data_IF_220841280316
#
_entry.id   IF_220841280316
#
_cell.length_a   1.000
_cell.length_b   1.000
_cell.length_c   1.000
_cell.angle_alpha   90.00
_cell.angle_beta   90.00
_cell.angle_gamma   90.00
#
_symmetry.space_group_name_H-M   'P 1'
#
loop_
_entity.id
_entity.type
_entity.pdbx_description
1 polymer ?
#
# COMPACT_ATOMS: atom_id res chain seq x y z
N UNK A 1 29.54 -30.09 -5.45
CA UNK A 1 28.42 -29.04 -4.89
C UNK A 1 28.83 -27.81 -4.49
N UNK A 2 29.30 -26.57 -5.15
CA UNK A 2 30.00 -25.46 -4.56
C UNK A 2 28.65 -24.81 -3.79
N UNK A 3 28.46 -24.73 -2.99
CA UNK A 3 27.79 -23.48 -2.01
C UNK A 3 27.29 -21.95 -2.65
N UNK A 4 26.74 -21.75 -2.97
CA UNK A 4 26.21 -20.39 -3.73
C UNK A 4 26.89 -19.59 -2.40
N UNK A 5 27.79 -18.61 -2.76
CA UNK A 5 28.16 -17.82 -1.69
C UNK A 5 27.45 -16.68 -1.22
N UNK A 6 26.74 -16.70 0.22
CA UNK A 6 25.90 -15.37 0.56
C UNK A 6 25.98 -14.50 0.38
N UNK A 7 25.59 -13.33 -0.20
CA UNK A 7 26.12 -11.95 -0.47
C UNK A 7 26.94 -11.29 0.94
N UNK A 8 26.69 -12.03 2.15
CA UNK A 8 27.48 -11.34 3.57
C UNK A 8 28.86 -11.87 3.65
N UNK A 9 29.00 -13.63 3.08
CA UNK A 9 30.21 -13.94 2.94
C UNK A 9 31.30 -13.90 1.90
N UNK A 10 30.45 -13.25 0.68
CA UNK A 10 31.22 -12.98 -0.18
C UNK A 10 32.63 -11.70 -0.35
N UNK A 11 31.63 -10.59 0.26
CA UNK A 11 32.70 -9.20 0.09
C UNK A 11 34.07 -9.63 0.70
N UNK A 12 34.51 -11.00 1.89
CA UNK A 12 35.62 -10.56 2.16
C UNK A 12 36.78 -11.19 0.67
N UNK A 13 36.51 -11.99 -0.37
CA UNK A 13 37.00 -12.46 -1.04
C UNK A 13 36.98 -11.35 -2.58
N UNK A 14 35.94 -10.64 -2.65
CA UNK A 14 35.87 -9.54 -3.90
C UNK A 14 37.10 -8.93 -3.48
N UNK A 15 37.14 -8.50 -1.87
CA UNK A 15 38.17 -7.51 -1.48
C UNK A 15 39.36 -7.45 -1.22
N UNK A 16 39.52 -8.97 -1.31
CA UNK A 16 40.97 -9.85 -1.48
C UNK A 16 41.32 -10.00 -3.39
N UNK A 17 40.72 -10.38 -4.12
CA UNK A 17 40.79 -10.26 -5.97
C UNK A 17 41.03 -8.97 -6.25
N UNK A 18 40.16 -7.62 -5.40
CA UNK A 18 40.47 -6.08 -5.77
C UNK A 18 42.24 -5.93 -5.29
N UNK A 19 42.73 -6.56 -4.09
CA UNK A 19 43.57 -6.02 -3.32
C UNK A 19 44.80 -7.04 -4.41
N UNK A 20 44.74 -7.96 -4.80
CA UNK A 20 45.88 -8.89 -6.13
C UNK A 20 45.96 -7.87 -6.86
N UNK A 21 44.77 -7.52 -7.49
CA UNK A 21 44.67 -6.88 -9.00
C UNK A 21 45.00 -5.25 -8.55
N UNK A 22 45.58 -4.91 -6.95
CA UNK A 22 46.47 -3.45 -6.95
C UNK A 22 45.17 -2.58 -7.17
N UNK A 23 43.86 -3.10 -7.52
CA UNK A 23 43.03 -1.89 -7.43
C UNK A 23 42.51 -1.17 -5.99
N UNK A 24 42.87 -1.68 -4.85
CA UNK A 24 42.59 -1.10 -3.54
C UNK A 24 43.55 -0.07 -3.53
N UNK A 25 42.91 1.30 -2.94
CA UNK A 25 43.76 2.05 -2.31
C UNK A 25 43.85 1.88 -0.53
N UNK A 26 42.78 1.06 -0.02
CA UNK A 26 42.38 1.04 1.91
C UNK A 26 41.40 -0.16 1.51
N UNK A 27 41.40 -1.00 2.60
CA UNK A 27 40.51 -1.89 3.05
C UNK A 27 40.45 -1.75 4.69
N UNK A 28 39.51 -1.23 5.03
CA UNK A 28 38.69 -1.17 6.51
C UNK A 28 37.19 -1.50 7.10
N UNK A 29 37.17 -1.75 8.21
CA UNK A 29 36.09 -2.34 8.69
C UNK A 29 35.21 -0.99 9.29
N UNK A 30 34.42 -0.91 9.09
CA UNK A 30 33.01 0.02 9.13
C UNK A 30 32.13 0.15 10.21
N UNK A 31 32.01 0.76 11.18
CA UNK A 31 30.40 0.76 12.16
C UNK A 31 29.73 1.42 11.40
N UNK A 32 28.24 1.32 11.47
CA UNK A 32 27.52 2.12 10.51
C UNK A 32 25.77 1.44 11.03
N UNK A 33 24.84 2.19 10.95
CA UNK A 33 23.32 1.54 10.75
C UNK A 33 23.05 1.02 9.86
N UNK A 34 22.41 0.21 9.60
CA UNK A 34 21.70 -0.56 8.56
C UNK A 34 20.86 -1.42 8.45
N UNK A 35 19.71 -1.32 7.71
CA UNK A 35 18.33 -1.89 7.55
C UNK A 35 17.90 -3.26 7.85
N UNK A 36 17.57 -3.67 8.71
CA UNK A 36 17.11 -5.27 8.70
C UNK A 36 15.74 -5.22 8.73
N UNK A 37 15.63 -6.25 8.04
CA UNK A 37 13.62 -7.08 7.67
C UNK A 37 13.17 -6.86 9.71
N UNK A 38 11.78 -6.35 9.62
CA UNK A 38 11.64 -6.18 11.26
C UNK A 38 11.23 -7.44 11.22
N UNK A 39 11.03 -8.46 10.56
CA UNK A 39 9.97 -10.18 10.91
C UNK A 39 11.46 -10.61 11.03
N UNK A 40 12.20 -11.20 10.05
CA UNK A 40 13.10 -12.23 9.78
C UNK A 40 14.65 -11.56 10.27
N UNK A 41 14.74 -10.59 11.13
CA UNK A 41 16.38 -9.85 11.33
C UNK A 41 17.02 -9.73 10.32
N UNK A 42 17.24 -10.30 8.96
CA UNK A 42 17.97 -10.46 8.19
C UNK A 42 18.28 -8.93 7.01
N UNK A 43 19.42 -8.98 6.79
CA UNK A 43 20.18 -7.79 6.28
C UNK A 43 19.11 -7.32 5.00
N UNK A 44 18.92 -5.95 4.73
CA UNK A 44 17.65 -5.76 3.70
C UNK A 44 19.21 -5.32 2.67
N UNK A 45 18.99 -5.76 1.33
CA UNK A 45 19.30 -4.79 0.00
C UNK A 45 18.35 -4.33 -1.11
N UNK A 46 19.17 -3.10 -1.35
CA UNK A 46 18.44 -2.33 -2.61
C UNK A 46 18.89 -2.72 -3.37
N UNK A 47 17.76 -3.87 -4.71
CA UNK A 47 17.86 -4.34 -5.82
C UNK A 47 16.95 -3.90 -6.59
N UNK A 48 16.94 -3.39 -7.76
CA UNK A 48 15.69 -3.48 -8.83
C UNK A 48 15.20 -4.22 -9.08
N UNK A 49 13.96 -4.53 -8.83
CA UNK A 49 12.62 -5.28 -8.99
C UNK A 49 11.20 -5.11 -9.84
N UNK A 50 10.89 -5.32 -10.89
CA UNK A 50 9.68 -4.81 -11.43
C UNK A 50 8.91 -4.97 -10.26
N UNK A 51 7.95 -3.80 -9.93
CA UNK A 51 7.01 -3.57 -8.45
C UNK A 51 6.35 -2.45 -9.27
N UNK A 52 4.82 -3.08 -8.59
CA UNK A 52 3.30 -1.90 -8.65
C UNK A 52 3.40 -0.96 -7.42
N UNK A 53 3.42 0.18 -7.68
CA UNK A 53 3.43 1.37 -6.99
C UNK A 53 1.97 2.54 -6.67
N UNK A 54 1.59 2.93 -5.73
CA UNK A 54 0.76 3.67 -5.52
C UNK A 54 1.60 5.30 -5.52
N UNK A 55 1.24 6.26 -6.34
CA UNK A 55 1.48 7.48 -6.23
C UNK A 55 1.01 8.21 -5.45
N UNK A 56 1.92 8.10 -4.44
CA UNK A 56 2.28 9.08 -3.16
C UNK A 56 2.66 10.26 -3.35
N UNK A 57 3.69 10.37 -4.05
CA UNK A 57 4.44 12.58 -4.64
C UNK A 57 3.15 13.01 -5.25
N UNK A 58 2.19 12.63 -6.17
CA UNK A 58 1.26 13.07 -6.31
C UNK A 58 0.16 13.61 -5.24
N UNK A 59 -0.33 12.69 -4.45
CA UNK A 59 -1.17 12.96 -3.37
C UNK A 59 -0.51 13.75 -2.09
N UNK A 60 0.38 14.04 -1.51
CA UNK A 60 0.97 14.63 -0.61
C UNK A 60 0.36 15.54 -0.50
N UNK A 61 0.18 16.51 -1.23
CA UNK A 61 -0.50 17.99 -0.94
C UNK A 61 -1.98 17.69 0.02
N UNK A 62 -3.07 16.60 -0.52
CA UNK A 62 -4.17 16.48 -0.36
C UNK A 62 -4.19 16.04 0.70
N UNK A 63 -3.04 14.53 1.32
CA UNK A 63 -2.80 14.24 2.71
C UNK A 63 -2.75 14.77 3.38
N UNK A 64 -1.18 15.88 3.21
CA UNK A 64 -1.40 17.11 4.19
C UNK A 64 -2.52 17.86 4.44
N UNK A 65 -3.65 18.30 3.64
CA UNK A 65 -4.69 19.14 3.38
C UNK A 65 -5.63 18.52 4.38
N UNK A 66 -5.79 17.32 3.86
CA UNK A 66 -6.95 16.16 5.18
C UNK A 66 -6.73 16.08 6.33
N UNK A 67 -5.32 15.78 6.22
CA UNK A 67 -4.43 15.91 8.06
C UNK A 67 -4.62 17.34 9.00
N UNK A 68 -5.31 18.38 8.58
CA UNK A 68 -5.53 19.16 9.02
C UNK A 68 -6.89 19.18 9.78
N UNK A 69 -7.62 18.57 8.75
CA UNK A 69 -9.44 18.07 9.53
C UNK A 69 -8.78 17.01 10.48
N UNK A 70 -8.07 15.88 10.81
CA UNK A 70 -7.65 15.31 11.93
C UNK A 70 -7.60 15.63 13.03
N UNK A 71 -8.18 15.38 14.18
CA UNK A 71 -8.11 15.85 15.93
C UNK A 71 -7.31 14.64 16.41
N UNK A 72 -5.80 15.03 16.61
CA UNK A 72 -5.18 14.23 16.72
C UNK A 72 -4.56 14.28 18.46
N UNK A 73 -4.78 13.41 19.28
CA UNK A 73 -3.73 13.03 20.53
C UNK A 73 -2.98 12.06 20.56
N UNK A 74 -1.44 13.10 21.44
CA UNK A 74 -1.36 14.04 21.19
C UNK A 74 -1.44 14.94 20.66
N UNK A 75 -1.71 16.06 20.35
CA UNK A 75 -2.14 17.43 19.52
C UNK A 75 -0.57 17.74 18.68
N UNK A 76 0.81 16.83 19.00
CA UNK A 76 2.16 17.58 18.03
C UNK A 76 1.93 16.47 17.31
N UNK A 77 1.21 15.55 17.68
CA UNK A 77 1.46 14.32 16.39
C UNK A 77 1.08 15.09 14.66
N UNK A 78 -0.12 15.69 14.40
CA UNK A 78 -0.68 16.44 13.30
C UNK A 78 0.18 16.81 12.91
N UNK A 79 1.46 18.17 13.18
CA UNK A 79 2.51 18.97 12.05
C UNK A 79 4.09 18.22 12.83
N UNK A 80 3.79 16.85 13.52
CA UNK A 80 5.06 16.54 14.45
C UNK A 80 5.01 15.28 13.39
N UNK A 81 5.02 14.03 14.00
CA UNK A 81 5.74 12.60 13.59
C UNK A 81 4.83 12.41 12.24
N UNK A 82 3.42 12.60 12.14
CA UNK A 82 2.94 12.17 11.12
C UNK A 82 2.88 12.94 9.43
N UNK A 83 3.16 14.36 9.76
CA UNK A 83 3.02 15.47 8.62
C UNK A 83 4.32 15.08 8.07
N UNK A 84 5.23 15.05 8.91
CA UNK A 84 7.22 14.74 8.72
C UNK A 84 6.79 13.57 7.39
N UNK A 85 5.90 12.68 8.24
CA UNK A 85 6.22 11.22 7.26
C UNK A 85 5.33 11.27 5.83
N UNK A 86 4.38 11.88 6.14
CA UNK A 86 3.63 12.31 4.83
C UNK A 86 5.13 13.13 3.87
N UNK A 87 5.24 14.08 4.39
CA UNK A 87 6.28 15.07 3.49
C UNK A 87 7.61 14.23 2.78
N UNK A 88 7.63 13.36 3.57
CA UNK A 88 9.23 12.41 3.15
C UNK A 88 8.95 10.89 2.40
N UNK A 89 7.75 10.54 2.96
CA UNK A 89 7.06 9.00 2.04
C UNK A 89 7.80 9.09 0.79
N UNK A 90 7.84 7.90 0.45
CA UNK A 90 8.21 7.93 -1.20
C UNK A 90 6.94 7.22 -2.08
N UNK A 91 6.72 7.02 -3.10
CA UNK A 91 5.87 5.86 -3.71
C UNK A 91 5.93 4.93 -3.16
N UNK A 92 4.66 4.42 -2.64
CA UNK A 92 4.07 2.64 -1.71
C UNK A 92 4.12 1.95 -3.09
N UNK A 93 5.55 0.77 -2.63
CA UNK A 93 5.24 0.02 -3.22
C UNK A 93 4.40 -1.09 -2.53
N UNK A 94 2.93 -1.30 -3.82
CA UNK A 94 1.72 -2.37 -3.16
C UNK A 94 2.64 -3.66 -3.78
N UNK A 95 3.14 -3.56 -4.79
CA UNK A 95 3.60 -5.27 -5.16
C UNK A 95 4.19 -5.86 -4.22
N UNK A 96 3.25 -7.38 -3.68
CA UNK A 96 4.67 -8.55 -2.76
C UNK A 96 4.85 -9.57 -3.84
N UNK A 97 6.12 -10.47 -3.94
CA UNK A 97 6.75 -11.55 -3.84
C UNK A 97 6.14 -12.37 -3.02
N UNK A 98 4.86 -13.22 -2.66
CA UNK A 98 4.02 -13.76 -1.36
C UNK A 98 2.92 -14.89 -2.47
N UNK A 99 2.99 -15.58 -1.20
CA UNK A 99 1.25 -16.22 -2.22
C UNK A 99 0.37 -16.21 -1.12
N UNK A 100 0.27 -15.83 0.71
CA UNK A 100 -0.74 -15.56 1.29
C UNK A 100 -1.22 -14.03 1.25
N UNK A 101 -1.87 -13.62 0.71
CA UNK A 101 -2.55 -12.06 0.53
C UNK A 101 -3.37 -12.23 -0.34
N UNK A 102 -3.60 -11.02 -0.68
CA UNK A 102 -4.96 -10.21 -1.51
C UNK A 102 -4.02 -10.45 -2.62
N UNK A 103 -4.59 -11.69 -3.87
CA UNK A 103 -4.24 -11.66 -5.23
C UNK A 103 -4.30 -10.02 -5.67
N UNK A 104 -3.06 -9.47 -6.34
CA UNK A 104 -3.11 -7.97 -7.53
C UNK A 104 -4.55 -8.49 -8.20
N UNK A 105 -5.50 -7.81 -8.69
CA UNK A 105 -5.96 -8.25 -9.75
C UNK A 105 -5.72 -7.61 -11.36
N UNK A 106 -4.86 -7.60 -11.58
CA UNK A 106 -4.30 -6.92 -12.58
C UNK A 106 -3.59 -8.25 -13.86
N UNK A 107 -4.52 -8.28 -14.56
CA UNK A 107 -4.38 -8.75 -15.71
C UNK A 107 -3.12 -8.45 -16.96
N UNK A 108 -2.24 -8.84 -17.73
CA UNK A 108 -0.99 -8.39 -18.44
C UNK A 108 -1.40 -8.73 -20.00
N UNK A 109 -1.63 -8.56 -21.37
CA UNK A 109 -1.62 -8.91 -22.23
C UNK A 109 -0.91 -9.09 -22.69
N UNK A 110 -0.21 -10.35 -23.88
CA UNK A 110 1.12 -11.06 -24.51
C UNK A 110 1.91 -9.38 -25.48
N UNK A 111 0.40 -8.19 -25.78
CA UNK A 111 1.38 -7.02 -26.26
C UNK A 111 1.39 -6.18 -25.54
N UNK A 112 1.32 -6.59 -24.30
CA UNK A 112 1.86 -5.37 -22.90
C UNK A 112 0.45 -4.47 -22.13
N UNK A 113 -0.21 -4.68 -23.04
CA UNK A 113 -1.85 -3.95 -22.43
C UNK A 113 -1.71 -4.52 -20.91
N UNK A 114 -2.63 -3.70 -20.27
CA UNK A 114 -2.82 -4.02 -18.79
C UNK A 114 -4.69 -3.63 -18.57
N UNK A 115 -5.16 -4.71 -17.84
CA UNK A 115 -6.37 -4.78 -17.83
C UNK A 115 -6.72 -5.04 -15.98
N UNK A 116 -6.86 -4.17 -15.38
CA UNK A 116 -7.41 -4.04 -13.77
C UNK A 116 -9.00 -4.63 -14.16
N UNK A 117 -9.10 -5.83 -12.58
CA UNK A 117 -10.75 -6.35 -13.30
C UNK A 117 -10.90 -5.67 -11.73
N UNK A 118 -11.90 -5.25 -11.34
CA UNK A 118 -12.71 -4.55 -10.06
C UNK A 118 -13.32 -5.15 -9.85
N UNK A 119 -14.41 -6.23 -9.81
CA UNK A 119 -15.21 -7.47 -9.70
C UNK A 119 -15.19 -9.16 -9.78
N UNK A 120 -15.74 -9.48 -9.38
CA UNK A 120 -15.83 -11.16 -9.01
C UNK A 120 -16.81 -10.64 -10.82
N UNK A 121 -17.68 -10.63 -10.38
CA UNK A 121 -18.35 -10.64 -11.64
C UNK A 121 -18.41 -10.17 -12.85
N UNK A 122 -17.11 -8.98 -12.66
CA UNK A 122 -16.31 -8.53 -14.32
C UNK A 122 -15.65 -9.94 -14.56
N UNK A 123 -15.23 -10.36 -13.69
CA UNK A 123 -13.57 -11.41 -13.58
C UNK A 123 -14.78 -12.82 -14.09
N UNK A 124 -15.77 -12.94 -13.88
CA UNK A 124 -16.56 -14.17 -14.67
C UNK A 124 -17.50 -13.53 -15.97
N UNK A 125 -17.31 -12.69 -16.38
CA UNK A 125 -17.59 -11.84 -17.55
C UNK A 125 -16.33 -11.76 -18.84
N UNK A 126 -15.43 -12.04 -18.27
CA UNK A 126 -14.64 -11.55 -19.05
C UNK A 126 -14.15 -13.48 -19.20
N UNK A 127 -13.67 -13.86 -18.35
CA UNK A 127 -12.90 -15.66 -18.19
C UNK A 127 -14.69 -16.53 -18.42
N UNK A 128 -15.46 -16.71 -18.23
CA UNK A 128 -16.49 -17.41 -18.28
C UNK A 128 -16.34 -18.33 -16.52
N UNK A 129 -15.34 -18.02 -16.02
CA UNK A 129 -14.69 -18.72 -14.55
C UNK A 129 -15.12 -18.08 -13.34
N UNK A 130 -15.83 -19.00 -12.40
CA UNK A 130 -16.58 -18.87 -11.46
C UNK A 130 -15.92 -19.26 -9.87
N UNK A 131 -14.88 -18.93 -8.89
CA UNK A 131 -14.40 -19.48 -8.09
C UNK A 131 -15.35 -19.90 -6.59
N UNK A 132 -15.11 -20.00 -6.02
CA UNK A 132 -15.60 -20.23 -4.51
C UNK A 132 -14.61 -19.82 -3.64
N UNK A 133 -12.93 -20.15 -4.00
CA UNK A 133 -11.88 -18.84 -3.38
C UNK A 133 -10.96 -18.33 -4.47
N UNK A 134 -10.97 -17.22 -4.48
CA UNK A 134 -9.97 -16.39 -5.24
C UNK A 134 -8.77 -16.03 -4.96
N UNK A 135 -7.80 -16.95 -4.59
CA UNK A 135 -7.37 -16.83 -3.26
C UNK A 135 -5.89 -17.54 -4.52
N UNK A 136 -4.44 -17.34 -4.33
CA UNK A 136 -4.15 -18.36 -5.15
C UNK A 136 -3.41 -19.74 -4.44
N UNK A 137 -3.49 -20.50 -5.40
CA UNK A 137 -3.30 -20.74 -6.15
C UNK A 137 -4.52 -20.70 -7.22
N UNK A 138 -5.34 -20.47 -7.46
CA UNK A 138 -6.35 -21.27 -7.90
C UNK A 138 -7.01 -19.97 -8.40
N UNK A 139 -7.04 -18.40 -8.68
CA UNK A 139 -6.94 -17.28 -9.13
C UNK A 139 -5.92 -16.96 -10.31
N UNK A 140 -4.36 -17.76 -9.84
CA UNK A 140 -3.56 -17.44 -10.90
C UNK A 140 -3.86 -18.18 -12.65
N UNK A 141 -4.29 -19.49 -12.84
CA UNK A 141 -5.08 -19.75 -14.10
C UNK A 141 -5.71 -19.60 -14.80
N UNK A 142 -6.58 -18.62 -14.01
CA UNK A 142 -7.62 -17.73 -14.95
C UNK A 142 -7.15 -16.64 -15.75
N UNK A 143 -7.58 -17.20 -16.95
CA UNK A 143 -7.05 -16.33 -18.15
C UNK A 143 -8.25 -15.97 -18.96
N UNK A 144 -8.50 -14.33 -19.81
CA UNK A 144 -9.65 -13.93 -20.80
C UNK A 144 -8.66 -13.70 -21.84
N UNK A 145 -9.74 -13.22 -22.97
CA UNK A 145 -9.13 -12.88 -24.31
C UNK A 145 -9.83 -11.49 -24.72
N UNK A 146 -9.50 -9.96 -24.80
CA UNK A 146 -10.14 -9.11 -25.45
C UNK A 146 -9.31 -8.47 -26.76
N UNK A 147 -10.30 -8.12 -27.88
CA UNK A 147 -10.03 -8.10 -29.02
C UNK A 147 -8.65 -8.84 -29.59
N UNK A 148 -8.72 -10.19 -29.47
CA UNK A 148 -7.75 -11.18 -30.03
C UNK A 148 -6.18 -11.42 -29.13
N UNK A 149 -6.14 -10.38 -27.87
CA UNK A 149 -5.25 -10.38 -26.91
C UNK A 149 -5.02 -11.31 -25.56
N UNK A 150 -4.39 -12.39 -25.21
CA UNK A 150 -4.75 -13.02 -24.38
C UNK A 150 -3.96 -12.09 -22.87
N UNK A 151 -4.78 -12.45 -21.93
CA UNK A 151 -4.68 -11.78 -20.22
C UNK A 151 -4.32 -12.77 -19.72
N UNK A 152 -3.22 -12.58 -18.79
CA UNK A 152 -2.96 -13.50 -17.98
C UNK A 152 -2.17 -12.46 -16.68
N UNK A 153 -2.95 -12.87 -15.72
CA UNK A 153 -2.30 -12.87 -14.35
C UNK A 153 -1.37 -12.05 -13.80
N UNK A 154 -0.69 -11.09 -13.41
CA UNK A 154 0.62 -11.35 -12.66
C UNK A 154 0.38 -11.62 -11.45
N UNK A 155 2.17 -12.61 -11.30
CA UNK A 155 2.22 -13.45 -9.65
C UNK A 155 2.45 -12.42 -8.53
N UNK A 156 1.95 -11.28 -8.30
CA UNK A 156 1.81 -10.53 -7.36
C UNK A 156 0.86 -10.55 -6.40
N UNK A 157 1.02 -9.96 -5.41
CA UNK A 157 -0.33 -10.08 -4.27
C UNK A 157 -0.08 -9.08 -3.32
N UNK A 158 -0.98 -8.36 -2.96
CA UNK A 158 -1.04 -6.66 -2.77
C UNK A 158 -0.29 -7.26 -1.30
N UNK A 159 0.06 -5.22 -0.42
CA UNK A 159 0.62 -5.35 0.66
C UNK A 159 -0.49 -5.77 1.78
N UNK A 160 0.19 -5.75 2.74
CA UNK A 160 -0.96 -6.25 3.75
C UNK A 160 -1.42 -4.50 4.33
N UNK A 161 -1.01 -4.17 4.21
CA UNK A 161 -1.41 -2.49 4.61
C UNK A 161 -2.36 -1.86 3.69
N UNK A 162 -2.22 -2.04 2.63
CA UNK A 162 -3.20 -1.49 1.66
C UNK A 162 -4.99 -2.41 2.14
N UNK A 163 -4.60 -3.81 2.37
CA UNK A 163 -5.69 -4.33 3.10
C UNK A 163 -6.94 -3.76 3.98
N UNK A 164 -5.53 -3.71 4.97
CA UNK A 164 -6.02 -2.71 6.41
C UNK A 164 -6.59 -1.31 6.35
N UNK A 165 -5.65 -0.49 5.30
CA UNK A 165 -6.49 0.80 5.00
C UNK A 165 -7.46 0.85 4.07
N UNK A 166 -7.63 -0.17 3.82
CA UNK A 166 -9.15 -0.44 2.73
C UNK A 166 -10.56 -1.18 3.80
N UNK A 167 -10.46 -1.16 5.50
CA UNK A 167 -10.92 -1.68 5.73
C UNK A 167 -12.18 -0.56 6.40
N UNK A 168 -12.19 0.67 6.32
CA UNK A 168 -13.34 1.34 6.46
C UNK A 168 -14.56 0.90 5.42
N UNK A 169 -14.29 0.86 3.93
CA UNK A 169 -15.43 0.63 2.88
C UNK A 169 -15.51 -1.09 2.77
N UNK A 170 -14.36 -1.88 3.01
CA UNK A 170 -14.28 -3.01 2.20
C UNK A 170 -15.32 -4.25 3.55
N UNK A 171 -14.83 -4.10 4.70
CA UNK A 171 -15.70 -4.54 5.74
C UNK A 171 -17.10 -4.86 5.57
N UNK A 172 -17.63 -3.52 4.29
CA UNK A 172 -18.90 -3.44 4.62
C UNK A 172 -19.70 -4.04 2.98
N UNK A 173 -18.04 -4.70 2.35
CA UNK A 173 -18.60 -4.99 1.08
C UNK A 173 -18.90 -3.83 0.26
N UNK A 174 -18.93 -2.78 0.32
CA UNK A 174 -18.79 -1.54 -0.59
C UNK A 174 -17.75 -1.64 -1.66
N UNK A 175 -18.25 -1.23 -2.50
CA UNK A 175 -19.66 -0.80 -3.01
C UNK A 175 -20.82 -1.56 -3.46
N UNK A 176 -20.09 -3.04 -3.21
CA UNK A 176 -21.92 -3.63 -3.74
C UNK A 176 -22.96 -3.73 -2.66
N UNK A 177 -22.42 -3.62 -1.64
CA UNK A 177 -23.60 -3.96 -0.39
C UNK A 177 -23.48 -2.61 0.54
N UNK A 178 -24.31 -2.92 1.63
CA UNK A 178 -24.55 -2.16 2.69
C UNK A 178 -24.08 -0.20 2.79
N UNK A 179 -24.69 0.13 1.39
CA UNK A 179 -24.00 1.78 0.73
C UNK A 179 -24.59 2.45 2.12
N UNK A 180 -25.67 2.64 2.26
CA UNK A 180 -26.49 3.01 3.56
C UNK A 180 -26.01 3.20 4.97
N UNK A 181 -25.04 2.14 5.37
CA UNK A 181 -24.80 1.62 6.70
C UNK A 181 -23.64 2.18 6.39
N UNK A 182 -22.31 2.26 5.00
CA UNK A 182 -21.21 2.89 4.96
C UNK A 182 -21.40 4.45 5.22
N UNK A 183 -22.01 5.41 4.13
CA UNK A 183 -22.54 6.95 4.26
C UNK A 183 -22.67 7.14 5.50
N UNK A 184 -23.55 5.96 6.25
CA UNK A 184 -24.04 7.03 7.67
C UNK A 184 -22.50 6.97 8.43
N UNK A 185 -21.72 5.99 8.32
CA UNK A 185 -20.52 5.85 9.59
C UNK A 185 -19.33 6.22 9.12
N UNK A 186 -19.26 6.79 7.61
CA UNK A 186 -18.28 7.24 7.07
C UNK A 186 -17.98 9.06 7.08
N UNK A 187 -17.05 9.87 7.26
CA UNK A 187 -15.95 8.98 8.09
C UNK A 187 -16.06 8.61 9.55
N UNK A 188 -15.08 7.62 10.40
CA UNK A 188 -15.73 7.24 11.56
C UNK A 188 -15.36 8.23 12.63
N UNK A 189 -16.07 8.39 13.77
CA UNK A 189 -15.39 8.96 14.96
C UNK A 189 -14.13 9.29 15.39
N UNK A 190 -14.07 7.77 16.21
CA UNK A 190 -12.46 7.81 16.53
C UNK A 190 -11.69 6.48 16.53
N UNK A 191 -10.50 6.41 16.53
CA UNK A 191 -9.74 5.40 16.38
C UNK A 191 -8.76 5.61 17.53
N UNK A 192 -8.44 4.73 18.07
CA UNK A 192 -7.17 4.15 19.32
C UNK A 192 -6.43 3.29 18.44
N UNK A 193 -4.81 3.43 18.43
CA UNK A 193 -4.05 2.37 18.02
C UNK A 193 -2.79 3.10 19.09
N UNK A 194 -1.51 2.19 19.04
CA UNK A 194 -0.55 2.64 20.10
C UNK A 194 0.29 3.83 18.77
N UNK A 195 0.95 4.23 19.35
CA UNK A 195 2.32 5.24 18.86
C UNK A 195 2.61 4.81 17.75
N UNK A 196 3.11 3.83 17.25
CA UNK A 196 3.84 2.96 16.11
C UNK A 196 2.95 3.21 14.70
N UNK A 197 1.56 2.89 15.36
CA UNK A 197 0.18 2.80 14.07
C UNK A 197 0.71 4.29 13.13
N UNK A 198 1.24 5.47 13.86
CA UNK A 198 1.72 6.60 12.81
C UNK A 198 2.55 6.54 11.71
N UNK A 199 2.87 5.11 11.47
CA UNK A 199 4.04 5.38 10.50
C UNK A 199 3.43 3.83 9.62
N UNK A 200 2.15 3.44 10.32
CA UNK A 200 1.48 1.97 9.52
C UNK A 200 0.48 2.32 9.38
N UNK A 201 -0.65 1.74 10.22
CA UNK A 201 -1.91 1.69 10.04
C UNK A 201 -2.72 2.89 9.76
N UNK A 202 -2.55 4.06 10.63
CA UNK A 202 -3.28 5.58 10.20
C UNK A 202 -2.57 6.02 9.26
N UNK A 203 -1.30 5.94 8.56
CA UNK A 203 -1.07 6.34 7.21
C UNK A 203 -1.43 5.52 6.30
N UNK A 204 -1.75 4.19 6.52
CA UNK A 204 -2.22 3.85 4.98
C UNK A 204 -3.71 3.95 5.08
N UNK A 205 -4.27 3.93 6.13
CA UNK A 205 -5.85 4.26 6.15
C UNK A 205 -5.98 6.02 5.37
N UNK A 206 -5.09 6.73 5.75
CA UNK A 206 -5.17 7.93 5.50
C UNK A 206 -4.72 8.37 3.97
N UNK A 207 -3.76 6.98 3.05
CA UNK A 207 -3.87 7.41 1.92
C UNK A 207 -4.55 7.06 1.11
N UNK A 208 -5.17 5.65 0.92
CA UNK A 208 -6.15 4.99 0.31
C UNK A 208 -7.48 5.58 0.35
N UNK A 209 -7.59 6.61 2.08
CA UNK A 209 -9.22 6.87 1.59
C UNK A 209 -9.38 8.56 0.86
N UNK A 210 -8.17 9.14 1.42
CA UNK A 210 -7.79 10.74 0.69
C UNK A 210 -7.87 10.37 -0.88
N UNK A 211 -6.89 9.10 -1.51
CA UNK A 211 -7.17 8.97 -3.11
C UNK A 211 -8.68 8.67 -3.34
N UNK A 212 -9.08 7.64 -2.89
CA UNK A 212 -10.65 7.36 -2.95
C UNK A 212 -11.42 8.47 -3.25
N UNK A 213 -11.69 9.42 -2.38
CA UNK A 213 -12.06 10.78 -1.92
C UNK A 213 -11.61 12.02 -2.89
N UNK A 214 -10.71 11.71 -3.26
CA UNK A 214 -10.23 12.98 -4.64
C UNK A 214 -11.14 12.72 -6.18
N UNK A 215 -11.21 11.20 -6.29
CA UNK A 215 -11.92 10.80 -7.21
C UNK A 215 -13.59 10.21 -7.01
N UNK A 216 -14.03 10.81 -5.72
CA UNK A 216 -15.54 10.66 -5.61
C UNK A 216 -15.71 9.56 -5.44
N UNK A 217 -15.02 8.41 -4.77
CA UNK A 217 -15.42 6.96 -4.82
C UNK A 217 -16.64 6.76 -3.56
N UNK A 218 -16.93 7.55 -2.81
CA UNK A 218 -17.90 7.39 -1.34
C UNK A 218 -19.30 8.44 -1.31
N UNK A 219 -19.56 8.82 -2.87
CA UNK A 219 -20.48 9.59 -3.05
C UNK A 219 -20.73 10.74 -2.39
N UNK A 220 -21.24 11.85 -2.66
CA UNK A 220 -21.33 13.18 -2.01
C UNK A 220 -21.98 12.98 -0.58
N UNK A 221 -21.23 13.75 0.13
CA UNK A 221 -21.59 13.49 1.48
C UNK A 221 -22.83 13.65 2.25
N UNK A 222 -23.44 12.62 2.92
CA UNK A 222 -25.03 12.93 3.45
C UNK A 222 -24.73 13.88 4.68
N UNK A 223 -24.69 14.99 4.46
CA UNK A 223 -24.86 16.50 6.11
C UNK A 223 -24.99 17.82 5.15
N UNK A 224 -25.94 17.60 4.12
CA UNK A 224 -26.37 19.09 4.13
C UNK A 224 -27.65 19.33 4.25
N UNK A 225 -28.79 19.50 5.34
CA UNK A 225 -29.08 19.67 6.01
C UNK A 225 -29.20 20.61 6.78
N UNK A 226 -28.37 21.29 6.97
CA UNK A 226 -27.82 22.93 7.52
C UNK A 226 -27.70 23.69 6.59
N UNK A 227 -27.57 24.86 6.62
CA UNK A 227 -28.18 26.02 5.90
C UNK A 227 -26.52 26.53 5.09
N UNK A 228 -26.17 26.64 4.15
CA UNK A 228 -24.98 27.02 3.88
C UNK A 228 -24.38 28.50 3.82
N UNK A 229 -23.38 28.32 4.81
CA UNK A 229 -22.11 29.39 4.90
C UNK A 229 -21.13 29.27 4.42
N UNK A 230 -20.53 29.88 3.52
CA UNK A 230 -19.00 29.73 2.97
C UNK A 230 -17.82 29.22 3.16
N UNK A 231 -17.36 28.26 2.30
CA UNK A 231 -16.27 27.31 2.48
C UNK A 231 -16.77 25.82 3.09
N UNK A 232 -16.84 25.34 2.18
CA UNK A 232 -17.16 23.14 1.73
C UNK A 232 -15.69 22.93 2.27
N UNK A 233 -15.10 22.54 3.74
CA UNK A 233 -14.14 21.88 3.83
C UNK A 233 -14.84 20.49 3.62
N UNK A 234 -13.87 19.64 3.62
CA UNK A 234 -14.01 18.03 3.09
C UNK A 234 -14.14 18.02 4.91
N UNK A 235 -15.46 17.09 5.22
CA UNK A 235 -15.75 16.41 6.14
C UNK A 235 -14.45 16.40 6.90
N UNK A 236 -14.77 15.94 8.48
CA UNK A 236 -13.74 15.99 9.22
C UNK A 236 -13.32 14.49 9.26
N UNK A 237 -12.01 14.04 9.48
CA UNK A 237 -11.18 12.66 8.67
C UNK A 237 -11.22 12.27 10.43
N UNK A 238 -12.24 12.08 11.69
CA UNK A 238 -11.96 11.09 12.96
C UNK A 238 -11.14 12.22 13.72
N UNK A 239 -11.32 11.38 14.76
CA UNK A 239 -10.04 11.54 15.95
C UNK A 239 -9.28 10.27 16.14
N UNK A 240 -8.10 10.53 16.15
CA UNK A 240 -7.24 9.55 16.35
C UNK A 240 -6.61 9.97 17.99
N UNK A 241 -6.69 8.64 19.05
CA UNK A 241 -5.77 8.79 19.90
C UNK A 241 -4.32 7.62 20.12
N UNK A 242 -3.54 8.25 20.63
CA UNK A 242 -2.42 7.12 20.68
C UNK A 242 -2.07 6.73 21.82
N UNK A 243 -2.48 5.37 22.52
CA UNK A 243 -2.60 4.77 23.38
C UNK A 243 -1.22 5.06 24.07
N UNK A 244 -0.46 5.09 24.89
CA UNK A 244 0.42 4.89 25.53
C UNK A 244 0.54 3.45 26.21
N UNK A 245 1.77 2.50 25.95
CA UNK A 245 1.59 1.16 26.67
C UNK A 245 1.80 1.41 28.12
#
# INVERSE_FOLDING_TARGET
MTKAATYGTINKDIAKDLKEKGAVWKIEYIRHEYPFNPSSKQRIMYRAIPSWFFDIQGQKPLMLEQNEHINWFPAHLKHGRFAKNIEQAPDWNLSRDRFWATAMPVWKGDRGTVKVVGSYAELKELSGVELDDYHRPWVDDITFEIDGETFTRIDKVLDCWFESGSMPFAQLHYPFENQDKFEQNYPADFIVEYIGQVRAWFYYVHAVNAALAEIGAFGRPVSSTKTPTAMSSPPVWWRATTAKR
#
